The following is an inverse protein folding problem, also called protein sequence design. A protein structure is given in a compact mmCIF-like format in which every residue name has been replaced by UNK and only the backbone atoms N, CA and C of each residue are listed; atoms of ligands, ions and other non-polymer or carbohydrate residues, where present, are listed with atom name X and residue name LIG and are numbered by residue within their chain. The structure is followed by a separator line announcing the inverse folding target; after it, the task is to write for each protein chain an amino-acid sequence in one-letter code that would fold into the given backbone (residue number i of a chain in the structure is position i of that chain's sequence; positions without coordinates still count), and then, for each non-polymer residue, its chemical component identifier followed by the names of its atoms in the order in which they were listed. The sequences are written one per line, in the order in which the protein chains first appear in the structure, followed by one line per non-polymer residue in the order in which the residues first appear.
data_IF_927222903349
#
_entry.id   IF_927222903349
#
_cell.length_a   1.000
_cell.length_b   1.000
_cell.length_c   1.000
_cell.angle_alpha   90.00
_cell.angle_beta   90.00
_cell.angle_gamma   90.00
#
_symmetry.space_group_name_H-M   'P 1'
#
loop_
_entity.id
_entity.type
_entity.pdbx_description
1 polymer ?
#
# COMPACT_ATOMS: atom_id res chain seq x y z
N UNK A 1 64.87 21.06 23.43
CA UNK A 1 63.95 21.42 22.10
C UNK A 1 63.25 20.29 22.11
N UNK A 2 61.52 20.18 22.49
CA UNK A 2 61.41 18.69 22.23
C UNK A 2 59.73 19.00 22.16
N UNK A 3 58.98 19.03 21.58
CA UNK A 3 58.03 18.38 21.33
C UNK A 3 56.31 19.20 21.01
N UNK A 4 56.67 19.82 20.40
CA UNK A 4 55.30 20.43 19.35
C UNK A 4 54.53 19.81 18.61
N UNK A 5 55.32 18.84 17.51
CA UNK A 5 54.86 18.18 16.13
C UNK A 5 54.04 17.33 16.93
N UNK A 6 54.03 16.47 18.17
CA UNK A 6 53.35 15.65 18.41
C UNK A 6 51.83 15.65 19.00
N UNK A 7 51.70 17.14 20.04
CA UNK A 7 50.62 17.44 19.98
C UNK A 7 49.64 18.06 19.31
N UNK A 8 50.36 18.55 18.04
CA UNK A 8 49.32 18.88 17.03
C UNK A 8 48.79 18.07 15.90
N UNK A 9 49.56 16.88 15.87
CA UNK A 9 49.31 15.71 14.99
C UNK A 9 48.12 14.71 15.65
N UNK A 10 47.76 15.11 17.15
CA UNK A 10 47.27 13.98 18.15
C UNK A 10 45.58 14.97 17.64
N UNK A 11 45.85 16.01 17.56
CA UNK A 11 44.38 17.32 17.75
C UNK A 11 44.07 17.24 16.44
N UNK A 12 44.67 17.21 15.48
CA UNK A 12 44.30 16.93 14.08
C UNK A 12 43.40 15.11 14.12
N UNK A 13 43.67 14.82 14.23
CA UNK A 13 43.45 13.37 14.49
C UNK A 13 42.35 13.02 15.22
N UNK A 14 41.77 13.53 16.47
CA UNK A 14 40.79 13.61 17.21
C UNK A 14 39.73 14.42 16.41
N UNK A 15 40.21 15.57 16.08
CA UNK A 15 38.93 16.55 15.28
C UNK A 15 38.49 16.09 14.23
N UNK A 16 39.54 15.02 13.25
CA UNK A 16 38.75 14.07 11.90
C UNK A 16 37.79 13.38 12.20
N UNK A 17 38.54 12.67 13.44
CA UNK A 17 37.62 11.69 13.74
C UNK A 17 36.37 11.79 14.52
N UNK A 18 36.28 12.95 15.15
CA UNK A 18 35.12 13.41 15.19
C UNK A 18 33.68 14.02 14.51
N UNK A 19 34.36 14.40 12.84
CA UNK A 19 33.46 15.43 12.05
C UNK A 19 32.66 13.64 11.04
N UNK A 20 33.40 12.33 11.33
CA UNK A 20 32.49 11.24 10.68
C UNK A 20 31.52 10.55 11.60
N UNK A 21 31.14 11.11 12.41
CA UNK A 21 30.16 10.45 13.46
C UNK A 21 28.25 11.11 13.09
N UNK A 22 28.94 11.86 12.28
CA UNK A 22 27.43 12.69 12.14
C UNK A 22 26.01 12.36 10.96
N UNK A 23 26.38 11.16 10.19
CA UNK A 23 24.91 10.72 9.16
C UNK A 23 24.35 9.56 9.70
N UNK A 24 23.54 10.60 10.71
CA UNK A 24 22.20 9.63 11.36
C UNK A 24 21.37 9.45 9.97
N UNK A 25 21.02 8.27 9.67
CA UNK A 25 20.10 8.45 8.58
C UNK A 25 18.35 8.41 8.79
N UNK A 26 17.61 9.44 9.21
CA UNK A 26 16.43 9.93 9.11
C UNK A 26 16.03 8.95 8.34
N UNK A 27 15.07 8.05 8.61
CA UNK A 27 14.14 7.37 8.50
C UNK A 27 12.56 8.06 8.23
N UNK A 28 12.22 8.41 7.30
CA UNK A 28 10.79 9.34 7.19
C UNK A 28 9.75 7.81 6.85
N UNK A 29 9.00 7.34 8.15
CA UNK A 29 8.04 6.88 8.13
C UNK A 29 6.57 7.69 7.83
N UNK A 30 5.92 7.17 6.74
CA UNK A 30 4.89 8.74 6.06
C UNK A 30 3.94 7.26 6.56
N UNK A 31 2.65 7.26 7.31
CA UNK A 31 1.50 7.01 7.85
C UNK A 31 0.30 7.60 6.85
N UNK A 32 -0.78 6.92 5.94
CA UNK A 32 -1.47 7.13 5.28
C UNK A 32 -2.93 7.14 6.13
N UNK A 33 -4.10 8.13 6.01
CA UNK A 33 -5.20 7.34 6.34
C UNK A 33 -5.81 5.93 5.54
N UNK A 34 -6.35 5.08 6.41
CA UNK A 34 -7.27 3.96 5.90
C UNK A 34 -7.52 3.68 4.94
N UNK A 35 -8.46 4.63 4.08
CA UNK A 35 -9.60 5.16 3.28
C UNK A 35 -7.92 5.76 2.24
N UNK A 36 -7.13 6.04 2.22
CA UNK A 36 -6.33 5.90 1.30
C UNK A 36 -5.33 4.73 0.62
N UNK A 37 -4.93 3.64 1.72
CA UNK A 37 -4.54 2.88 1.53
C UNK A 37 -5.61 1.97 1.02
N UNK A 38 -7.19 1.85 1.65
CA UNK A 38 -8.24 1.32 0.82
C UNK A 38 -8.25 1.58 -1.11
N UNK A 39 -8.26 2.60 -0.96
CA UNK A 39 -8.44 3.12 -2.44
C UNK A 39 -7.34 2.61 -3.41
N UNK A 40 -6.01 2.81 -2.73
CA UNK A 40 -4.61 3.05 -3.46
C UNK A 40 -4.73 0.71 -3.77
N UNK A 41 -4.54 0.28 -2.70
CA UNK A 41 -5.26 -1.26 -2.84
C UNK A 41 -6.41 -1.56 -3.72
N UNK A 42 -7.60 -0.95 -3.68
CA UNK A 42 -8.39 -0.81 -5.02
C UNK A 42 -7.80 -0.53 -6.63
N UNK A 43 -7.31 0.03 -6.30
CA UNK A 43 -6.90 0.86 -7.80
C UNK A 43 -5.76 -0.79 -8.46
N UNK A 44 -4.61 -0.86 -7.58
CA UNK A 44 -3.96 -1.81 -7.75
C UNK A 44 -4.15 -3.81 -8.59
N UNK A 45 -5.45 -3.64 -7.55
CA UNK A 45 -6.24 -5.08 -7.74
C UNK A 45 -7.55 -5.05 -9.05
N UNK A 46 -7.61 -3.89 -9.22
CA UNK A 46 -8.45 -3.67 -10.65
C UNK A 46 -7.38 -3.48 -11.62
N UNK A 47 -6.27 -2.55 -11.63
CA UNK A 47 -5.18 -3.61 -13.12
C UNK A 47 -4.63 -4.61 -12.74
N UNK A 48 -4.73 -5.97 -11.72
CA UNK A 48 -4.97 -6.68 -11.84
C UNK A 48 -5.61 -8.08 -12.73
N UNK A 49 -6.92 -7.08 -12.75
CA UNK A 49 -8.33 -8.29 -13.05
C UNK A 49 -8.86 -7.53 -14.20
N UNK A 50 -8.22 -6.54 -14.79
CA UNK A 50 -8.80 -6.07 -15.99
C UNK A 50 -8.34 -7.11 -17.43
N UNK A 51 -9.17 -7.24 -18.10
CA UNK A 51 -9.01 -7.93 -19.49
C UNK A 51 -7.82 -7.20 -20.20
N UNK A 52 -6.58 -8.07 -20.93
CA UNK A 52 -5.22 -7.53 -21.29
C UNK A 52 -6.05 -6.11 -22.82
N UNK A 53 -7.16 -6.47 -23.51
CA UNK A 53 -7.53 -5.61 -24.41
C UNK A 53 -8.30 -4.54 -23.91
N UNK A 54 -8.82 -4.26 -22.33
CA UNK A 54 -9.14 -3.27 -21.92
C UNK A 54 -8.37 -1.75 -22.12
N UNK A 55 -9.30 -0.76 -22.79
CA UNK A 55 -9.02 0.40 -22.79
C UNK A 55 -8.44 0.91 -21.17
N UNK A 56 -7.68 1.65 -21.26
CA UNK A 56 -6.53 2.08 -19.81
C UNK A 56 -7.82 3.19 -19.24
N UNK A 57 -8.76 2.78 -17.90
CA UNK A 57 -9.64 3.40 -17.92
C UNK A 57 -8.40 5.01 -17.11
N UNK A 58 -8.74 5.94 -17.00
CA UNK A 58 -8.10 6.93 -16.74
C UNK A 58 -8.04 6.67 -15.09
N UNK A 59 -7.60 7.67 -14.47
CA UNK A 59 -8.17 7.91 -13.00
C UNK A 59 -9.45 8.44 -12.98
N UNK A 60 -10.70 7.67 -12.49
CA UNK A 60 -11.95 8.00 -12.00
C UNK A 60 -11.66 9.81 -11.42
N UNK A 61 -11.94 10.70 -12.06
CA UNK A 61 -11.62 12.30 -11.06
C UNK A 61 -12.11 11.97 -10.23
N UNK A 62 -12.24 12.18 -8.71
CA UNK A 62 -12.46 12.20 -7.28
C UNK A 62 -13.86 13.32 -7.57
N UNK A 63 -14.33 13.19 -6.90
CA UNK A 63 -16.06 14.07 -6.75
C UNK A 63 -15.59 15.40 -6.64
N UNK A 64 -15.95 16.39 -7.61
CA UNK A 64 -15.34 17.96 -7.21
C UNK A 64 -15.34 18.46 -6.11
N UNK A 65 -15.20 18.77 -4.87
CA UNK A 65 -15.80 19.24 -3.57
C UNK A 65 -17.04 20.39 -4.02
N UNK A 66 -17.96 20.30 -3.45
CA UNK A 66 -19.27 20.54 -3.94
C UNK A 66 -18.84 22.34 -3.51
N UNK A 67 -18.94 23.13 -4.62
CA UNK A 67 -19.29 24.88 -4.54
C UNK A 67 -19.67 25.37 -3.22
N UNK A 68 -18.95 25.33 -1.99
CA UNK A 68 -19.41 26.10 -0.87
C UNK A 68 -19.84 27.58 -1.17
N UNK A 69 -21.00 27.84 -1.00
CA UNK A 69 -21.48 29.41 -1.33
C UNK A 69 -20.27 30.34 -0.90
N UNK A 70 -20.06 30.92 -1.16
CA UNK A 70 -18.92 32.43 -1.42
C UNK A 70 -19.62 33.28 -0.90
N UNK A 71 -20.77 33.24 0.05
CA UNK A 71 -21.62 34.41 0.69
C UNK A 71 -21.29 34.58 2.06
N UNK A 72 -20.70 33.31 2.58
CA UNK A 72 -20.53 33.19 4.10
C UNK A 72 -19.00 33.93 4.54
N UNK A 73 -17.89 34.29 3.82
CA UNK A 73 -16.91 34.20 3.82
C UNK A 73 -16.94 36.25 3.96
N UNK A 74 -17.91 36.94 4.28
CA UNK A 74 -18.04 38.38 3.80
C UNK A 74 -18.51 38.91 5.43
N UNK A 75 -19.00 37.98 6.77
CA UNK A 75 -19.45 37.81 7.65
C UNK A 75 -18.47 37.33 8.60
N UNK A 76 -17.05 37.62 8.96
CA UNK A 76 -16.14 37.74 10.24
C UNK A 76 -16.24 38.72 10.68
N UNK A 77 -17.02 38.79 12.25
CA UNK A 77 -16.74 40.04 12.93
C UNK A 77 -15.44 39.77 13.77
N UNK A 78 -14.76 41.34 13.59
CA UNK A 78 -14.00 41.67 14.23
C UNK A 78 -13.96 41.77 15.76
N UNK A 79 -13.49 39.96 16.20
CA UNK A 79 -13.01 39.91 17.26
C UNK A 79 -11.34 39.70 17.87
N UNK A 80 -11.21 39.87 19.33
CA UNK A 80 -9.63 40.07 19.78
C UNK A 80 -9.41 38.79 19.32
N UNK A 81 -7.78 39.05 18.31
CA UNK A 81 -6.94 38.10 18.53
C UNK A 81 -6.18 37.10 19.47
N UNK A 82 -7.32 36.00 20.09
CA UNK A 82 -6.62 35.28 21.47
C UNK A 82 -4.99 34.30 20.30
N UNK A 83 -3.75 34.30 20.86
CA UNK A 83 -2.84 33.87 20.05
C UNK A 83 -3.24 32.15 19.55
N UNK A 84 -3.30 31.99 18.45
CA UNK A 84 -3.87 30.36 17.97
C UNK A 84 -2.68 30.10 17.82
N UNK A 85 -2.23 29.25 18.86
CA UNK A 85 -1.64 28.03 18.74
C UNK A 85 -1.09 27.62 17.31
N UNK A 86 0.42 27.81 16.56
CA UNK A 86 0.29 27.78 15.15
C UNK A 86 -0.22 25.91 15.13
N UNK A 87 -1.82 25.69 14.49
CA UNK A 87 -1.57 24.67 13.90
C UNK A 87 -1.39 24.54 12.51
N UNK A 88 -0.01 23.77 12.71
CA UNK A 88 0.67 23.08 11.75
C UNK A 88 -0.08 22.87 10.24
N UNK A 89 -0.03 23.27 9.16
CA UNK A 89 -1.04 22.54 8.05
C UNK A 89 -0.83 21.28 8.13
N UNK A 90 -1.54 20.28 8.54
CA UNK A 90 -1.74 18.67 8.49
C UNK A 90 -1.47 18.79 6.56
N UNK A 91 -0.32 18.49 6.35
CA UNK A 91 0.30 18.20 4.78
C UNK A 91 -1.11 17.23 4.94
N UNK A 92 -1.68 17.70 3.98
CA UNK A 92 -2.84 16.59 3.46
C UNK A 92 -1.96 15.56 2.82
N UNK A 93 -1.83 14.76 3.40
CA UNK A 93 -1.10 13.30 2.88
C UNK A 93 -1.27 13.14 1.21
N UNK A 94 -0.41 13.35 0.40
CA UNK A 94 -0.76 12.82 -0.95
C UNK A 94 -1.24 11.38 -1.06
N UNK A 95 -1.79 11.48 -1.96
CA UNK A 95 -2.13 9.92 -2.35
C UNK A 95 -1.31 8.67 -2.57
N UNK A 96 -1.68 7.81 -2.08
CA UNK A 96 -0.44 6.53 -2.52
C UNK A 96 0.02 6.41 -3.85
N UNK A 97 0.62 6.46 -4.16
CA UNK A 97 1.94 6.07 -5.37
C UNK A 97 1.08 4.61 -5.69
N UNK A 98 0.67 4.32 -6.89
CA UNK A 98 0.02 3.03 -7.07
C UNK A 98 0.54 2.59 -8.91
N UNK A 99 1.43 3.69 -9.61
CA UNK A 99 1.27 3.61 -10.68
C UNK A 99 3.34 3.41 -10.82
N UNK A 100 4.17 2.44 -10.76
CA UNK A 100 5.59 1.78 -10.75
C UNK A 100 5.43 1.29 -12.07
N UNK A 101 6.70 0.50 -13.10
CA UNK A 101 7.20 -0.41 -13.84
C UNK A 101 7.18 -1.75 -13.19
N UNK A 102 7.44 -1.39 -11.60
CA UNK A 102 7.77 -2.70 -11.04
C UNK A 102 5.93 -3.51 -10.58
N UNK A 103 5.42 -2.51 -10.10
CA UNK A 103 3.45 -2.62 -9.68
C UNK A 103 3.04 -3.16 -10.96
N UNK A 104 3.35 -2.84 -12.53
CA UNK A 104 2.35 -3.19 -13.68
C UNK A 104 3.41 -4.75 -13.88
N UNK A 105 4.28 -4.86 -13.87
CA UNK A 105 5.19 -6.40 -14.36
C UNK A 105 3.84 -7.18 -13.26
N UNK A 106 4.26 -6.36 -11.84
CA UNK A 106 3.38 -7.95 -11.28
C UNK A 106 1.91 -8.04 -11.15
N UNK A 107 1.43 -6.77 -11.71
CA UNK A 107 -0.49 -6.96 -11.52
C UNK A 107 -0.34 -7.78 -13.22
N UNK A 108 0.58 -7.53 -14.38
CA UNK A 108 0.34 -8.04 -15.68
C UNK A 108 0.61 -9.64 -15.24
N UNK A 109 1.70 -9.88 -14.86
CA UNK A 109 1.64 -11.19 -14.33
C UNK A 109 0.70 -11.58 -13.30
N UNK A 110 -0.25 -11.75 -13.02
CA UNK A 110 -1.57 -11.69 -11.81
C UNK A 110 -2.53 -11.97 -13.10
N UNK A 111 -2.80 -10.68 -14.41
CA UNK A 111 -3.56 -11.05 -15.38
C UNK A 111 -3.47 -12.24 -16.37
N UNK A 112 -2.39 -12.41 -15.83
CA UNK A 112 -2.11 -13.52 -17.35
C UNK A 112 -2.79 -15.21 -16.46
N UNK A 113 -2.89 -15.08 -15.82
CA UNK A 113 -3.20 -16.39 -14.53
C UNK A 113 -4.76 -16.26 -13.86
N UNK A 114 -4.87 -14.98 -14.51
CA UNK A 114 -6.80 -14.79 -13.88
C UNK A 114 -7.34 -15.79 -14.09
N UNK A 115 -7.73 -15.94 -15.38
CA UNK A 115 -8.91 -17.22 -15.20
C UNK A 115 -8.69 -18.49 -14.71
N UNK A 116 -7.22 -18.81 -14.55
CA UNK A 116 -6.99 -19.99 -13.64
C UNK A 116 -7.56 -19.55 -12.11
N UNK A 117 -7.11 -18.26 -11.51
CA UNK A 117 -7.42 -18.15 -10.64
C UNK A 117 -8.96 -18.04 -10.24
N UNK A 118 -9.84 -17.33 -11.52
CA UNK A 118 -11.21 -17.70 -11.03
C UNK A 118 -11.94 -18.74 -11.20
N UNK A 119 -11.22 -19.64 -12.04
CA UNK A 119 -11.75 -21.14 -12.24
C UNK A 119 -11.13 -21.98 -10.42
N UNK A 120 -10.31 -21.74 -9.98
CA UNK A 120 -9.86 -22.32 -8.91
C UNK A 120 -11.20 -21.64 -7.45
N UNK A 121 -11.31 -20.67 -7.70
CA UNK A 121 -12.19 -19.87 -6.93
C UNK A 121 -13.50 -20.10 -7.13
N UNK A 122 -14.33 -20.28 -7.93
CA UNK A 122 -15.51 -20.94 -8.81
C UNK A 122 -15.98 -22.25 -8.69
N UNK A 123 -14.62 -22.99 -8.71
CA UNK A 123 -14.83 -24.67 -8.56
C UNK A 123 -15.08 -24.91 -6.64
N UNK A 124 -14.13 -23.85 -5.54
CA UNK A 124 -14.33 -23.89 -4.40
C UNK A 124 -12.86 -24.47 -3.87
N UNK A 125 -12.35 -24.86 -5.33
CA UNK A 125 -10.70 -25.41 -4.74
C UNK A 125 -9.49 -24.06 -3.96
N UNK A 126 -10.56 -22.90 -4.16
CA UNK A 126 -9.65 -21.82 -3.02
C UNK A 126 -10.12 -20.76 -2.80
N UNK A 127 -9.98 -19.88 -2.09
CA UNK A 127 -10.35 -18.97 -1.41
C UNK A 127 -9.72 -17.56 -1.09
N UNK A 128 -10.23 -16.03 -0.98
CA UNK A 128 -9.48 -15.21 -0.76
C UNK A 128 -9.68 -15.19 0.78
N UNK A 129 -8.56 -15.09 1.29
CA UNK A 129 -8.20 -15.13 3.21
C UNK A 129 -8.17 -13.60 3.64
N UNK A 130 -8.21 -13.54 4.58
CA UNK A 130 -7.99 -11.90 5.09
C UNK A 130 -6.51 -11.70 5.20
N UNK A 131 -5.95 -11.97 4.59
CA UNK A 131 -4.20 -11.40 4.49
C UNK A 131 -4.27 -11.21 3.38
N UNK A 132 -5.04 -11.61 2.47
CA UNK A 132 -5.12 -10.91 0.98
C UNK A 132 -4.16 -11.49 0.50
N UNK A 133 -4.06 -13.03 0.52
CA UNK A 133 -4.33 -14.40 -0.39
C UNK A 133 -4.81 -15.50 -0.27
N UNK A 134 -4.42 -16.10 -1.76
CA UNK A 134 -5.15 -17.54 -1.97
C UNK A 134 -4.79 -18.81 -0.96
N UNK A 135 -6.10 -19.29 -0.39
CA UNK A 135 -5.63 -20.42 0.29
C UNK A 135 -6.73 -21.56 -0.47
N UNK A 136 -5.63 -23.03 -0.46
CA UNK A 136 -6.52 -23.83 -0.90
C UNK A 136 -7.99 -24.32 0.30
N UNK A 137 -8.90 -24.95 -0.67
CA UNK A 137 -10.04 -25.42 0.05
C UNK A 137 -10.48 -26.67 -0.69
N UNK A 138 -11.49 -27.50 -0.02
CA UNK A 138 -11.61 -28.61 -0.63
C UNK A 138 -12.74 -28.33 -1.41
N UNK A 139 -12.79 -28.05 -2.82
CA UNK A 139 -13.58 -27.83 -3.30
C UNK A 139 -13.64 -29.06 -4.20
N UNK A 140 -14.99 -29.34 -5.32
CA UNK A 140 -15.12 -30.46 -6.54
C UNK A 140 -14.07 -30.48 -7.63
N UNK A 141 -13.53 -31.43 -8.10
CA UNK A 141 -12.61 -31.25 -9.29
C UNK A 141 -11.40 -30.34 -8.93
N UNK A 142 -11.05 -30.17 -7.98
CA UNK A 142 -9.47 -29.78 -7.56
C UNK A 142 -8.46 -30.32 -8.06
N UNK A 143 -8.28 -31.13 -9.36
CA UNK A 143 -7.20 -31.91 -9.85
C UNK A 143 -6.62 -30.51 -11.07
N UNK A 144 -5.66 -31.00 -11.09
CA UNK A 144 -4.49 -30.16 -11.82
C UNK A 144 -3.50 -29.35 -10.83
N UNK A 145 -2.78 -28.21 -11.81
CA UNK A 145 -1.67 -27.33 -11.38
C UNK A 145 -2.44 -25.61 -9.95
N UNK A 146 -3.78 -26.43 -9.32
CA UNK A 146 -3.77 -25.28 -8.40
C UNK A 146 -2.95 -25.54 -7.43
N UNK A 147 -2.36 -25.67 -6.59
CA UNK A 147 -1.58 -25.36 -6.15
C UNK A 147 -0.45 -24.51 -6.68
N UNK A 148 0.22 -25.06 -7.69
CA UNK A 148 0.97 -23.86 -8.50
C UNK A 148 0.47 -22.14 -8.77
N UNK A 149 -0.69 -22.38 -9.14
CA UNK A 149 -1.63 -21.40 -9.40
C UNK A 149 -1.33 -20.28 -8.32
N UNK A 150 -2.18 -21.49 -6.92
CA UNK A 150 -2.07 -20.29 -5.75
C UNK A 150 -1.03 -19.93 -5.18
N UNK A 151 0.62 -20.44 -5.75
CA UNK A 151 1.82 -20.04 -5.36
C UNK A 151 2.05 -19.16 -6.34
N UNK A 152 2.18 -18.69 -7.38
CA UNK A 152 2.48 -17.69 -7.71
C UNK A 152 1.75 -16.93 -8.42
N UNK A 153 0.25 -17.25 -8.05
CA UNK A 153 -0.49 -15.93 -7.54
C UNK A 153 0.07 -14.86 -6.16
N UNK A 154 0.36 -15.91 -5.02
CA UNK A 154 0.65 -15.41 -3.92
C UNK A 154 1.99 -14.35 -3.48
N UNK A 155 3.00 -15.19 -4.32
CA UNK A 155 4.44 -14.10 -4.47
C UNK A 155 4.23 -13.12 -5.23
N UNK A 156 3.48 -12.94 -5.53
CA UNK A 156 3.06 -12.27 -6.98
C UNK A 156 2.33 -10.69 -5.84
N UNK A 157 1.30 -11.03 -5.12
CA UNK A 157 0.60 -10.51 -4.17
C UNK A 157 1.70 -9.77 -2.69
N UNK A 158 2.33 -11.01 -2.31
CA UNK A 158 3.64 -10.45 -1.43
C UNK A 158 4.45 -9.10 -1.81
N UNK A 159 5.06 -9.54 -3.41
CA UNK A 159 5.31 -8.65 -4.24
C UNK A 159 4.87 -7.32 -4.20
N UNK A 160 3.59 -6.79 -4.54
CA UNK A 160 3.30 -6.00 -4.84
C UNK A 160 2.93 -4.99 -3.60
N UNK A 161 2.76 -5.78 -2.87
CA UNK A 161 2.52 -5.20 -1.13
C UNK A 161 3.78 -4.72 -0.88
N UNK A 162 4.94 -5.43 -0.83
CA UNK A 162 6.21 -5.01 -0.72
C UNK A 162 6.71 -3.70 -1.44
N UNK A 163 6.36 -3.60 -2.55
CA UNK A 163 6.71 -2.83 -3.45
C UNK A 163 5.70 -1.47 -2.79
N UNK A 164 4.90 -1.20 -2.77
CA UNK A 164 3.88 -0.47 -2.58
C UNK A 164 3.94 0.59 -1.16
N UNK A 165 4.44 -0.83 -0.55
CA UNK A 165 4.89 -0.02 0.25
C UNK A 165 6.58 0.93 0.77
N UNK A 166 7.63 -0.12 0.00
CA UNK A 166 8.61 0.85 -0.52
C UNK A 166 8.37 1.80 -1.00
N UNK A 167 7.69 2.44 -1.88
CA UNK A 167 7.39 3.24 -3.32
C UNK A 167 6.94 4.52 -2.46
N UNK A 168 6.55 4.27 -1.14
CA UNK A 168 5.56 4.77 -0.67
C UNK A 168 6.05 5.38 0.87
N UNK A 169 7.30 4.95 0.97
CA UNK A 169 7.92 5.11 2.47
C UNK A 169 7.03 4.46 3.48
N UNK A 170 6.07 3.61 3.53
CA UNK A 170 5.42 2.83 4.86
C UNK A 170 6.13 2.27 5.45
N UNK A 171 6.31 2.53 6.88
CA UNK A 171 7.15 1.34 7.40
C UNK A 171 6.83 0.00 8.09
N UNK A 172 7.20 -0.25 8.65
CA UNK A 172 7.25 -1.90 8.52
C UNK A 172 5.82 -2.46 9.85
N UNK A 173 6.11 -1.07 10.42
CA UNK A 173 4.93 -0.90 11.60
C UNK A 173 3.32 -1.16 11.07
N UNK A 174 3.12 -0.86 9.81
CA UNK A 174 1.57 -0.30 9.03
C UNK A 174 1.83 -1.57 7.91
N UNK A 175 2.59 -2.74 8.25
CA UNK A 175 2.51 -4.11 6.87
C UNK A 175 0.55 -4.19 7.06
N UNK A 176 0.70 -4.65 8.34
CA UNK A 176 -0.82 -4.98 8.98
C UNK A 176 -2.22 -4.00 8.31
N UNK A 177 -1.70 -3.07 8.29
CA UNK A 177 -3.05 -2.17 7.84
C UNK A 177 -3.18 -2.28 6.09
N UNK A 178 -2.05 -2.51 5.50
CA UNK A 178 -1.77 -2.73 4.00
C UNK A 178 -2.12 -3.65 3.73
N UNK A 179 -2.41 -4.98 4.20
CA UNK A 179 -2.30 -6.13 4.13
C UNK A 179 -3.59 -6.04 4.05
N UNK A 180 -4.57 -5.51 5.15
CA UNK A 180 -6.06 -5.65 5.16
C UNK A 180 -6.71 -4.44 3.93
N UNK A 181 -5.96 -3.39 3.77
CA UNK A 181 -6.51 -2.97 2.13
C UNK A 181 -6.49 -3.88 1.35
N UNK A 182 -5.67 -4.62 0.92
CA UNK A 182 -5.38 -5.27 -0.03
C UNK A 182 -6.35 -6.97 -0.27
N UNK A 183 -6.66 -7.55 1.41
CA UNK A 183 -7.27 -8.20 1.84
C UNK A 183 -8.94 -7.74 1.20
N UNK A 184 -9.02 -6.98 1.78
CA UNK A 184 -10.69 -6.13 1.39
C UNK A 184 -10.60 -5.98 0.23
N UNK A 185 -9.63 -5.63 -1.31
CA UNK A 185 -9.77 -5.05 -2.14
C UNK A 185 -9.74 -6.89 -2.94
N UNK A 186 -9.24 -7.83 -2.94
CA UNK A 186 -9.59 -8.91 -2.87
C UNK A 186 -10.57 -9.43 -2.95
N UNK A 187 -11.13 -9.68 -1.98
CA UNK A 187 -12.68 -10.11 -0.90
C UNK A 187 -13.95 -9.39 -2.27
N UNK A 188 -13.67 -8.20 -2.15
CA UNK A 188 -14.85 -7.45 -2.97
C UNK A 188 -15.00 -8.10 -4.31
N UNK A 189 -13.88 -8.31 -4.63
CA UNK A 189 -14.23 -8.87 -6.15
C UNK A 189 -14.35 -10.25 -6.80
N UNK A 190 -14.62 -11.08 -5.13
CA UNK A 190 -15.16 -12.64 -5.15
C UNK A 190 -16.71 -12.68 -5.84
N UNK A 191 -16.74 -13.36 -6.78
CA UNK A 191 -18.70 -13.80 -7.01
C UNK A 191 -19.20 -14.49 -5.91
N UNK A 192 -20.24 -14.47 -6.05
CA UNK A 192 -21.16 -15.24 -5.01
C UNK A 192 -21.23 -16.62 -5.24
N UNK A 193 -20.89 -16.98 -3.66
CA UNK A 193 -20.76 -18.51 -3.79
C UNK A 193 -19.61 -19.03 -3.82
N UNK A 194 -18.42 -18.61 -4.04
CA UNK A 194 -17.40 -18.33 -3.58
C UNK A 194 -16.50 -18.48 -2.27
N UNK A 195 -15.56 -18.60 -1.62
CA UNK A 195 -15.15 -19.06 -0.85
C UNK A 195 -14.38 -17.43 0.18
N UNK A 196 -14.54 -16.71 1.27
CA UNK A 196 -13.92 -15.33 1.29
C UNK A 196 -13.86 -16.37 3.18
N UNK A 197 -12.71 -15.31 3.45
CA UNK A 197 -12.26 -15.21 4.95
C UNK A 197 -12.75 -14.58 5.62
N UNK A 198 -13.63 -14.14 6.61
CA UNK A 198 -13.87 -12.72 7.30
C UNK A 198 -12.97 -12.55 8.15
N UNK A 199 -12.93 -11.35 8.60
CA UNK A 199 -12.02 -10.16 9.08
C UNK A 199 -11.67 -11.22 10.76
N UNK A 200 -12.48 -12.31 11.31
CA UNK A 200 -12.87 -12.67 12.43
C UNK A 200 -11.69 -14.31 11.98
N UNK A 201 -11.22 -14.39 10.98
CA UNK A 201 -10.96 -15.61 10.52
C UNK A 201 -11.90 -16.67 9.80
N UNK A 202 -13.03 -16.59 10.41
CA UNK A 202 -13.82 -17.66 9.41
C UNK A 202 -14.56 -17.78 7.64
N UNK A 203 -14.31 -19.12 7.74
CA UNK A 203 -14.49 -19.50 6.05
C UNK A 203 -16.18 -19.00 5.33
N UNK A 204 -16.63 -18.65 4.77
CA UNK A 204 -17.62 -17.78 4.28
C UNK A 204 -17.79 -18.49 3.02
N UNK A 205 -18.92 -18.42 2.43
CA UNK A 205 -19.82 -18.59 1.02
C UNK A 205 -20.43 -16.94 0.92
N UNK A 206 -19.64 -16.00 0.12
CA UNK A 206 -19.91 -14.69 -0.76
C UNK A 206 -21.50 -15.00 -0.83
#
# INVERSE_FOLDING_TARGET
MIGNGTLHRGLVVVLVATSLAACVPVTVNVTFPQQKLDDAASQIVDMSRRPPDAPASGPTPAPAPKPGSRLEQWLAPLGPREAAAEERPVQMAQAPKTDSGELRRLTESQNRRLGAVQQALARGCAGESNQGLLEPRPGQGCSGDVAGVIGAENADRQAIVETFMRQNNIGPSDVGRVRASFAKAYRDRVGGGQWVQTDRGEWVKK
#
